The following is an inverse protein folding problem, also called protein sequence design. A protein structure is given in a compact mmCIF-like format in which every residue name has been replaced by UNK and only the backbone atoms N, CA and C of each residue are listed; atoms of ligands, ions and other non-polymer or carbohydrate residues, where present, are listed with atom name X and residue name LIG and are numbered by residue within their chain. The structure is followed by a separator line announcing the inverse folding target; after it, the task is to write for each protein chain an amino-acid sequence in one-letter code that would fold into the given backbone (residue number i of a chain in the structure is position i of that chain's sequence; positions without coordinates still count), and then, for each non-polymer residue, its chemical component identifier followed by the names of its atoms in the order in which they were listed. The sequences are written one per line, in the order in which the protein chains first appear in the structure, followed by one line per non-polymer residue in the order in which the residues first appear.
data_IF_458361092421
#
_entry.id   IF_458361092421
#
_cell.length_a   1.000
_cell.length_b   1.000
_cell.length_c   1.000
_cell.angle_alpha   90.00
_cell.angle_beta   90.00
_cell.angle_gamma   90.00
#
_symmetry.space_group_name_H-M   'P 1'
#
loop_
_entity.id
_entity.type
_entity.pdbx_description
1 polymer ?
#
# COMPACT_ATOMS: atom_id res chain seq x y z
N UNK A 1 32.64 -2.57 -40.47
CA UNK A 1 30.99 -2.35 -40.05
C UNK A 1 31.37 -3.61 -38.66
N UNK A 2 32.09 -3.89 -38.19
CA UNK A 2 31.98 -5.30 -37.24
C UNK A 2 31.22 -5.25 -36.27
N UNK A 3 31.76 -4.35 -35.50
CA UNK A 3 30.63 -3.99 -34.17
C UNK A 3 29.36 -3.19 -34.04
N UNK A 4 28.92 -2.82 -35.56
CA UNK A 4 27.58 -1.96 -35.51
C UNK A 4 26.54 -2.79 -35.12
N UNK A 5 26.70 -4.39 -35.21
CA UNK A 5 25.78 -5.32 -34.82
C UNK A 5 25.79 -5.73 -33.54
N UNK A 6 26.73 -5.17 -32.47
CA UNK A 6 26.89 -5.00 -31.12
C UNK A 6 26.33 -3.57 -30.26
N UNK A 7 27.10 -2.55 -30.97
CA UNK A 7 26.56 -1.07 -30.92
C UNK A 7 24.99 -0.69 -30.42
N UNK A 8 24.94 -1.25 -31.67
CA UNK A 8 23.10 -0.73 -31.74
C UNK A 8 22.31 -1.13 -30.60
N UNK A 9 22.48 -2.82 -30.58
CA UNK A 9 21.25 -3.38 -29.57
C UNK A 9 21.91 -2.67 -28.23
N UNK A 10 22.87 -2.63 -28.11
CA UNK A 10 23.83 -1.36 -26.68
C UNK A 10 22.75 -0.52 -26.11
N UNK A 11 23.20 0.27 -27.51
CA UNK A 11 22.84 1.54 -27.38
C UNK A 11 20.76 1.53 -27.33
N UNK A 12 19.77 0.62 -27.91
CA UNK A 12 18.98 0.32 -27.81
C UNK A 12 18.38 -0.45 -26.05
N UNK A 13 19.36 -1.06 -25.74
CA UNK A 13 18.91 -1.68 -24.26
C UNK A 13 19.71 -0.32 -23.26
N UNK A 14 20.56 0.15 -23.62
CA UNK A 14 20.57 1.27 -22.74
C UNK A 14 19.77 2.23 -22.38
N UNK A 15 18.93 2.48 -23.81
CA UNK A 15 17.90 3.37 -23.93
C UNK A 15 16.60 2.86 -23.46
N UNK A 16 16.13 1.80 -23.47
CA UNK A 16 14.82 0.88 -22.63
C UNK A 16 15.26 1.47 -21.10
N UNK A 17 16.76 0.76 -20.71
CA UNK A 17 16.90 0.81 -19.48
C UNK A 17 16.90 2.13 -18.65
N UNK A 18 17.40 3.03 -19.40
CA UNK A 18 17.08 4.84 -19.61
C UNK A 18 15.53 5.04 -19.04
N UNK A 19 14.84 4.94 -19.99
CA UNK A 19 13.56 4.73 -19.92
C UNK A 19 12.41 4.48 -18.67
N UNK A 20 12.82 3.21 -18.27
CA UNK A 20 11.97 2.34 -17.31
C UNK A 20 12.75 2.88 -16.01
N UNK A 21 14.24 3.49 -15.60
CA UNK A 21 14.56 4.13 -14.71
C UNK A 21 13.86 5.78 -14.68
N UNK A 22 13.46 6.24 -15.79
CA UNK A 22 12.83 7.59 -15.36
C UNK A 22 11.45 7.35 -15.18
N UNK A 23 10.61 6.43 -15.36
CA UNK A 23 9.16 6.32 -15.21
C UNK A 23 9.44 5.48 -14.05
N UNK A 24 10.13 4.93 -13.07
CA UNK A 24 10.26 3.85 -11.73
C UNK A 24 10.64 5.56 -10.76
N UNK A 25 11.78 6.41 -10.99
CA UNK A 25 11.71 7.33 -10.45
C UNK A 25 10.51 8.59 -10.45
N UNK A 26 9.74 8.77 -11.39
CA UNK A 26 8.47 9.41 -11.61
C UNK A 26 7.39 8.96 -10.69
N UNK A 27 7.56 7.61 -10.77
CA UNK A 27 6.40 6.56 -10.17
C UNK A 27 6.76 7.09 -8.59
N UNK A 28 8.25 6.92 -7.74
CA UNK A 28 8.30 6.99 -6.61
C UNK A 28 8.30 8.12 -5.98
N UNK A 29 8.37 9.17 -6.96
CA UNK A 29 8.13 10.79 -6.44
C UNK A 29 6.38 11.32 -6.49
N UNK A 30 5.49 10.38 -7.27
CA UNK A 30 4.24 10.49 -7.05
C UNK A 30 3.50 10.03 -5.92
N UNK A 31 4.02 8.44 -5.94
CA UNK A 31 3.48 7.80 -4.46
C UNK A 31 4.00 8.62 -3.30
N UNK A 32 5.06 8.86 -3.04
CA UNK A 32 5.35 10.18 -1.92
C UNK A 32 4.43 11.28 -1.85
N UNK A 33 4.54 11.70 -3.15
CA UNK A 33 3.51 13.17 -3.01
C UNK A 33 1.98 13.31 -2.51
N UNK A 34 1.65 11.66 -2.84
CA UNK A 34 0.14 11.26 -2.92
C UNK A 34 -0.16 10.44 -1.46
N UNK A 35 0.82 9.68 -0.67
CA UNK A 35 0.80 9.28 0.29
C UNK A 35 0.77 10.05 1.81
N UNK A 36 2.03 11.02 1.31
CA UNK A 36 1.74 11.76 2.67
C UNK A 36 0.86 13.25 2.80
N UNK A 37 -0.21 12.27 2.86
CA UNK A 37 -1.20 13.56 2.73
C UNK A 37 -2.05 13.96 4.34
N UNK A 38 -1.09 13.34 5.45
CA UNK A 38 -1.30 14.24 6.71
C UNK A 38 -2.16 13.24 7.75
N UNK A 39 -2.59 12.02 7.46
CA UNK A 39 -3.56 10.88 7.96
C UNK A 39 -2.70 10.34 8.86
N UNK A 40 -3.62 10.37 10.34
CA UNK A 40 -3.29 9.35 11.09
C UNK A 40 -4.18 8.44 11.61
N UNK A 41 -4.07 7.08 11.96
CA UNK A 41 -4.98 6.63 12.22
C UNK A 41 -4.41 5.71 13.61
N UNK A 42 -5.37 5.66 14.84
CA UNK A 42 -5.45 4.78 15.62
C UNK A 42 -6.24 3.98 16.06
N UNK A 43 -6.13 2.55 16.01
CA UNK A 43 -7.33 1.74 16.39
C UNK A 43 -6.95 0.26 16.70
N UNK A 44 -8.08 -0.44 16.68
CA UNK A 44 -7.44 -1.86 17.11
C UNK A 44 -8.13 -3.11 16.02
N UNK A 45 -6.95 -4.00 15.65
CA UNK A 45 -7.80 -5.01 14.89
C UNK A 45 -8.41 -5.55 15.05
N UNK A 46 -9.80 -5.71 14.20
CA UNK A 46 -10.88 -6.69 14.59
C UNK A 46 -11.03 -7.74 13.66
N UNK A 47 -10.86 -7.47 12.61
CA UNK A 47 -10.32 -8.95 11.30
C UNK A 47 -8.86 -8.75 10.50
N UNK A 48 -9.10 -9.75 9.81
CA UNK A 48 -8.10 -10.32 8.96
C UNK A 48 -8.17 -10.82 7.87
N UNK A 49 -8.06 -10.32 6.74
CA UNK A 49 -8.49 -11.57 5.53
C UNK A 49 -6.98 -11.68 4.73
N UNK A 50 -5.97 -12.65 4.66
CA UNK A 50 -5.25 -12.50 3.96
C UNK A 50 -5.49 -13.40 2.72
N UNK A 51 -4.92 -13.59 1.47
CA UNK A 51 -4.76 -13.43 0.36
C UNK A 51 -3.34 -14.78 0.24
N UNK A 52 -3.66 -15.23 -1.20
CA UNK A 52 -3.00 -16.50 -1.31
C UNK A 52 -1.59 -15.38 -2.46
N UNK A 53 -1.50 -14.33 -2.62
CA UNK A 53 -0.60 -13.44 -3.20
C UNK A 53 0.24 -12.94 -1.72
N UNK A 54 1.47 -13.35 -1.73
CA UNK A 54 2.50 -12.74 -1.16
C UNK A 54 2.02 -11.95 0.13
N UNK A 55 1.45 -12.88 1.30
CA UNK A 55 0.83 -12.45 2.23
C UNK A 55 -0.36 -11.34 2.32
N UNK A 56 -0.40 -10.73 1.08
CA UNK A 56 -1.19 -9.35 1.17
C UNK A 56 -2.29 -9.66 2.01
N UNK A 57 -2.95 -8.55 2.78
CA UNK A 57 -3.95 -8.96 3.61
C UNK A 57 -5.09 -7.80 3.06
N UNK A 58 -6.05 -7.40 4.15
CA UNK A 58 -7.30 -6.68 4.03
C UNK A 58 -7.05 -6.83 5.81
N UNK A 59 -6.65 -5.44 6.33
CA UNK A 59 -7.14 -5.58 7.92
C UNK A 59 -8.55 -4.66 8.03
N UNK A 60 -9.51 -5.11 8.88
CA UNK A 60 -10.64 -4.47 9.32
C UNK A 60 -9.81 -3.81 10.41
N UNK A 61 -10.33 -2.10 10.98
CA UNK A 61 -9.96 -1.68 12.16
C UNK A 61 -10.92 -1.11 12.84
N UNK A 62 -11.36 -1.11 13.83
CA UNK A 62 -12.41 -0.92 14.77
C UNK A 62 -11.94 0.35 15.79
N UNK A 63 -12.86 1.10 16.17
CA UNK A 63 -12.40 1.51 17.57
C UNK A 63 -11.05 3.45 16.99
N UNK A 64 -11.97 3.39 15.72
CA UNK A 64 -10.82 4.37 14.83
C UNK A 64 -11.03 5.49 15.61
N UNK A 65 -9.40 6.11 15.94
CA UNK A 65 -9.26 7.63 16.43
C UNK A 65 -8.28 8.03 14.95
N UNK A 66 -8.90 8.91 14.28
CA UNK A 66 -8.31 10.08 13.06
C UNK A 66 -8.32 11.33 13.17
N UNK A 67 -7.41 11.63 13.00
CA UNK A 67 -7.51 13.36 12.88
C UNK A 67 -8.73 13.74 11.68
N UNK A 68 -8.92 12.98 10.51
CA UNK A 68 -10.12 13.01 9.21
C UNK A 68 -11.44 12.19 9.71
N UNK A 69 -12.46 12.23 9.46
CA UNK A 69 -13.67 11.35 9.74
C UNK A 69 -13.57 10.55 8.26
N UNK A 70 -13.43 10.92 7.24
CA UNK A 70 -13.77 10.16 5.95
C UNK A 70 -12.37 10.37 5.25
N UNK A 71 -11.56 8.93 4.49
CA UNK A 71 -10.96 9.23 3.78
C UNK A 71 -11.19 8.16 2.49
N UNK A 72 -11.18 8.10 1.42
CA UNK A 72 -11.11 7.27 0.59
C UNK A 72 -10.49 7.62 -0.66
N UNK A 73 -9.66 6.88 -1.41
CA UNK A 73 -9.13 7.13 -2.49
C UNK A 73 -10.37 6.69 -3.70
N UNK A 74 -10.07 7.83 -4.52
CA UNK A 74 -11.05 7.85 -5.72
C UNK A 74 -10.15 7.06 -7.27
N UNK A 75 -9.01 6.77 -7.03
CA UNK A 75 -7.88 6.24 -8.18
C UNK A 75 -8.90 4.42 -8.74
N UNK A 76 -9.03 4.64 -9.77
CA UNK A 76 -9.31 3.29 -10.24
C UNK A 76 -8.42 2.29 -10.84
N UNK A 77 -7.46 2.48 -11.14
CA UNK A 77 -6.05 2.06 -11.28
C UNK A 77 -4.77 1.50 -10.17
N UNK A 78 -5.09 2.29 -9.19
CA UNK A 78 -4.76 2.37 -8.01
C UNK A 78 -5.30 2.49 -6.36
N UNK A 79 -5.15 1.25 -5.33
CA UNK A 79 -5.62 1.85 -4.07
C UNK A 79 -4.72 2.17 -3.27
N UNK A 80 -5.01 3.20 -2.32
CA UNK A 80 -4.64 3.35 -1.20
C UNK A 80 -4.41 2.56 -0.05
N UNK A 81 -3.37 2.59 0.67
CA UNK A 81 -3.22 1.40 1.30
C UNK A 81 -4.42 1.48 2.36
N UNK A 82 -4.78 2.34 2.85
CA UNK A 82 -6.15 2.81 3.56
C UNK A 82 -7.28 3.27 3.24
N UNK A 83 -8.25 3.08 4.04
CA UNK A 83 -9.84 3.95 3.80
C UNK A 83 -10.43 4.18 5.21
N UNK A 84 -10.31 5.45 5.51
CA UNK A 84 -11.15 5.55 6.67
C UNK A 84 -12.86 5.72 6.54
N UNK A 85 -13.79 5.46 7.83
CA UNK A 85 -15.10 5.93 7.04
C UNK A 85 -15.63 5.91 8.55
N UNK A 86 -16.16 6.74 9.16
CA UNK A 86 -17.02 6.62 10.67
C UNK A 86 -16.57 5.56 11.63
N UNK A 87 -15.41 5.55 12.15
CA UNK A 87 -14.77 5.48 13.18
C UNK A 87 -14.76 3.87 12.71
N UNK A 88 -14.15 3.40 11.65
CA UNK A 88 -13.66 2.13 11.20
C UNK A 88 -12.94 2.71 9.87
N UNK A 89 -11.89 1.88 9.67
CA UNK A 89 -10.96 1.71 9.20
C UNK A 89 -10.42 0.63 8.21
N UNK A 90 -10.50 0.18 7.02
CA UNK A 90 -9.11 -0.97 6.29
C UNK A 90 -7.96 -0.50 6.34
N UNK A 91 -6.83 -1.25 6.13
CA UNK A 91 -5.48 -0.78 5.99
C UNK A 91 -5.22 -1.98 4.90
N UNK A 92 -4.47 -1.71 4.09
CA UNK A 92 -4.17 -3.44 2.77
C UNK A 92 -2.73 -3.37 2.36
N UNK A 93 -2.09 -4.03 2.98
CA UNK A 93 -0.44 -4.50 3.12
C UNK A 93 -0.09 -5.79 3.26
N UNK A 94 0.46 -6.06 2.54
CA UNK A 94 1.40 -7.29 2.33
C UNK A 94 2.24 -7.62 3.83
N UNK A 95 1.45 -8.66 4.71
CA UNK A 95 2.53 -8.96 6.07
C UNK A 95 2.77 -10.74 6.23
N UNK A 96 3.17 -10.92 6.18
CA UNK A 96 3.71 -12.41 6.39
C UNK A 96 3.70 -12.91 7.83
N UNK A 97 4.10 -11.79 9.06
CA UNK A 97 3.69 -11.96 10.15
C UNK A 97 2.44 -12.48 10.45
N UNK A 98 2.44 -13.06 11.34
CA UNK A 98 0.94 -13.77 12.35
C UNK A 98 0.70 -12.32 13.47
N UNK A 99 -0.74 -11.92 12.66
CA UNK A 99 -1.20 -10.24 13.44
C UNK A 99 -2.40 -11.19 14.04
N UNK A 100 -2.57 -10.31 15.40
CA UNK A 100 -3.69 -10.83 16.34
C UNK A 100 -4.75 -10.45 16.59
N UNK A 101 -6.35 -10.48 16.37
CA UNK A 101 -7.66 -9.88 16.10
C UNK A 101 -7.45 -9.25 17.73
N UNK A 102 -7.38 -7.96 18.02
CA UNK A 102 -7.33 -7.36 19.56
C UNK A 102 -6.14 -6.31 19.59
N UNK A 103 -5.04 -6.55 18.82
CA UNK A 103 -3.94 -5.87 18.35
C UNK A 103 -3.95 -4.26 17.89
N UNK A 104 -3.07 -3.65 19.10
CA UNK A 104 -3.83 -2.18 18.48
C UNK A 104 -2.75 -1.84 16.97
N UNK A 105 -3.43 -0.86 16.32
CA UNK A 105 -2.27 -0.20 15.34
C UNK A 105 -2.56 1.72 15.70
N UNK A 106 -1.64 2.00 14.67
CA UNK A 106 -1.23 3.16 14.46
C UNK A 106 -0.49 3.62 13.19
N UNK A 107 -1.16 4.26 12.36
CA UNK A 107 -0.77 4.40 10.92
C UNK A 107 -0.33 5.92 10.85
N UNK A 108 0.86 6.36 10.32
CA UNK A 108 1.50 7.62 9.79
C UNK A 108 1.90 8.15 8.86
N UNK A 109 0.99 8.45 8.18
CA UNK A 109 0.84 8.59 6.36
C UNK A 109 2.40 10.01 6.08
N UNK A 110 2.36 10.36 6.95
CA UNK A 110 2.88 11.43 6.55
C UNK A 110 5.02 10.48 6.93
N UNK A 111 5.14 9.45 7.82
CA UNK A 111 6.29 8.59 8.05
C UNK A 111 5.90 7.46 7.04
N UNK A 112 4.88 7.11 6.12
CA UNK A 112 4.69 5.96 5.46
C UNK A 112 4.35 4.82 6.46
N UNK A 113 4.25 4.54 7.66
CA UNK A 113 4.54 3.72 8.55
C UNK A 113 3.33 2.83 9.13
N UNK A 114 3.38 1.82 9.43
CA UNK A 114 1.82 1.23 10.30
C UNK A 114 2.72 0.57 11.30
N UNK A 115 2.28 1.09 12.59
CA UNK A 115 2.85 0.30 13.58
C UNK A 115 1.41 -0.74 14.37
N UNK A 116 2.32 -1.95 15.04
CA UNK A 116 1.41 -2.92 15.12
C UNK A 116 1.56 -2.81 16.76
N UNK A 117 0.77 -2.55 17.98
CA UNK A 117 1.83 -3.24 18.95
C UNK A 117 0.51 -4.42 20.04
N UNK A 118 1.07 -5.20 20.38
CA UNK A 118 0.22 -6.45 21.06
C UNK A 118 0.91 -7.48 20.89
N UNK A 119 0.87 -8.58 20.82
CA UNK A 119 1.44 -9.99 20.77
C UNK A 119 2.96 -9.70 20.48
N UNK A 120 3.14 -9.55 19.13
CA UNK A 120 3.98 -8.37 18.28
C UNK A 120 4.15 -7.66 17.92
N UNK A 121 5.24 -6.57 18.40
CA UNK A 121 5.72 -5.27 17.91
C UNK A 121 5.73 -5.33 16.81
N UNK A 122 5.47 -4.89 15.84
CA UNK A 122 5.70 -5.11 14.59
C UNK A 122 5.68 -3.25 13.76
N UNK A 123 6.45 -3.47 12.80
CA UNK A 123 6.57 -2.03 11.94
C UNK A 123 7.17 -1.95 10.67
N UNK A 124 5.70 -1.79 10.13
CA UNK A 124 6.30 -1.56 8.44
C UNK A 124 5.92 -0.21 7.69
N UNK A 125 6.42 -0.28 6.08
CA UNK A 125 6.27 0.66 5.35
C UNK A 125 4.55 0.38 5.21
N UNK A 126 4.40 1.48 4.44
CA UNK A 126 2.79 1.36 3.49
C UNK A 126 3.22 2.22 2.04
N UNK A 127 2.59 1.40 1.08
CA UNK A 127 2.70 1.57 -0.55
C UNK A 127 1.13 1.88 -0.92
N UNK A 128 0.98 2.14 -2.23
CA UNK A 128 0.10 2.31 -3.08
C UNK A 128 0.18 0.66 -3.25
N UNK A 129 -1.28 0.31 -3.63
CA UNK A 129 -1.71 -0.89 -3.77
C UNK A 129 -2.16 -0.95 -5.75
N UNK A 130 -0.95 -0.89 -6.69
CA UNK A 130 -0.73 -1.34 -8.18
C UNK A 130 -0.74 -2.71 -8.71
N UNK A 131 -0.82 -4.09 -7.72
CA UNK A 131 -1.14 -5.31 -8.38
C UNK A 131 -2.45 -5.70 -8.35
N UNK A 132 -2.68 -5.89 -10.19
CA UNK A 132 -4.37 -5.76 -10.24
C UNK A 132 -4.91 -7.22 -9.35
N UNK A 133 -4.07 -8.06 -8.65
CA UNK A 133 -4.40 -9.31 -8.31
C UNK A 133 -4.68 -8.74 -6.90
N UNK A 134 -4.24 -7.99 -5.84
CA UNK A 134 -4.22 -7.36 -4.65
C UNK A 134 -5.85 -6.44 -4.84
N UNK A 135 -5.62 -5.71 -5.61
CA UNK A 135 -6.75 -4.43 -6.18
C UNK A 135 -7.85 -5.77 -6.30
N UNK A 136 -7.91 -6.23 -7.09
CA UNK A 136 -9.06 -7.20 -7.00
C UNK A 136 -9.52 -7.95 -5.64
N UNK A 137 -8.49 -8.31 -5.18
CA UNK A 137 -8.99 -9.08 -3.50
C UNK A 137 -9.75 -8.21 -2.32
N UNK A 138 -9.02 -6.89 -2.60
CA UNK A 138 -9.85 -5.64 -1.96
C UNK A 138 -11.34 -5.29 -2.25
N UNK A 139 -11.13 -5.52 -3.89
CA UNK A 139 -12.50 -5.22 -4.38
C UNK A 139 -13.49 -5.97 -3.60
N UNK A 140 -12.87 -7.54 -3.22
CA UNK A 140 -14.03 -7.97 -2.76
C UNK A 140 -13.96 -8.35 -1.38
N UNK A 141 -13.08 -8.44 -0.46
CA UNK A 141 -13.33 -8.01 0.77
C UNK A 141 -13.57 -6.54 1.72
N UNK A 142 -13.12 -5.86 1.47
CA UNK A 142 -13.63 -4.47 1.39
C UNK A 142 -15.02 -4.30 2.20
N UNK A 143 -14.76 -4.07 3.49
CA UNK A 143 -16.13 -3.49 3.89
C UNK A 143 -16.89 -1.94 3.47
N UNK A 144 -16.25 -1.49 2.53
CA UNK A 144 -16.58 -0.25 2.14
C UNK A 144 -16.76 0.14 0.66
N UNK A 145 -17.82 -1.01 -0.02
CA UNK A 145 -17.93 -0.93 -1.09
C UNK A 145 -18.50 0.31 -2.11
N UNK A 146 -17.89 0.40 -3.61
CA UNK A 146 -18.21 1.76 -4.26
C UNK A 146 -19.73 2.43 -3.96
#
# INVERSE_FOLDING_TARGET
MKYLKIIIPLAIFALICFEVNNAENSFSEYEDKVLHNNVNIKGVISSVKRSNNHCFAVWKIDNVKSNIAYFRSNTNEQYFPYVIKNKKAEIYLELCDTLVIGDSIELDSNNLLVKITGKNNIERSIGLVTESYNISFIKKNTQFPN
#
